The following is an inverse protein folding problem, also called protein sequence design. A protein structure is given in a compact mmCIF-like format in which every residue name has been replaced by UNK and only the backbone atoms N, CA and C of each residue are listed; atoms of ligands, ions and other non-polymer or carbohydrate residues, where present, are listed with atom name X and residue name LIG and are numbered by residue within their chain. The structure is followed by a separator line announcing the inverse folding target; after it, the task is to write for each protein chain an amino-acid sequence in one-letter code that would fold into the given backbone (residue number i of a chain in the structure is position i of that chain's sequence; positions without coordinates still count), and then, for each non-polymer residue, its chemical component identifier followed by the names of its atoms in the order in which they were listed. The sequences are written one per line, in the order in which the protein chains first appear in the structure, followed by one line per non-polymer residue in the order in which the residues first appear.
data_IF_257183919058
#
_entry.id   IF_257183919058
#
_cell.length_a   1.000
_cell.length_b   1.000
_cell.length_c   1.000
_cell.angle_alpha   90.00
_cell.angle_beta   90.00
_cell.angle_gamma   90.00
#
_symmetry.space_group_name_H-M   'P 1'
#
loop_
_entity.id
_entity.type
_entity.pdbx_description
1 polymer ?
#
# COMPACT_ATOMS: atom_id res chain seq x y z
N UNK A 1 -4.84 16.05 3.73
CA UNK A 1 -3.79 17.16 3.91
C UNK A 1 -3.62 17.04 5.34
N UNK A 2 -2.09 16.99 5.92
CA UNK A 2 -1.88 16.60 7.16
C UNK A 2 -1.28 18.01 8.11
N UNK A 3 -3.30 18.55 8.54
CA UNK A 3 -3.49 20.10 9.14
C UNK A 3 -3.29 19.88 10.17
N UNK A 4 -3.40 18.82 11.70
CA UNK A 4 -3.20 18.87 12.53
C UNK A 4 -2.31 18.60 13.54
N UNK A 5 -1.50 19.68 14.38
CA UNK A 5 -0.22 19.22 14.96
C UNK A 5 -0.79 18.45 16.27
N UNK A 6 -0.15 17.77 17.30
CA UNK A 6 -0.45 16.93 18.02
C UNK A 6 1.40 17.50 19.28
N UNK A 7 1.27 18.32 20.44
CA UNK A 7 1.94 18.05 21.36
C UNK A 7 1.25 16.67 22.38
N UNK A 8 2.98 16.28 22.67
CA UNK A 8 1.96 14.99 23.50
C UNK A 8 1.26 15.25 24.73
N UNK A 9 1.05 16.42 25.20
CA UNK A 9 0.19 16.62 26.50
C UNK A 9 -1.28 17.50 26.17
N UNK A 10 -1.74 17.71 24.57
CA UNK A 10 -2.26 18.28 24.21
C UNK A 10 -3.63 17.53 23.22
N UNK A 11 -5.01 17.80 23.27
CA UNK A 11 -5.59 17.07 22.52
C UNK A 11 -5.22 17.36 21.00
N UNK A 12 -5.78 17.03 19.72
CA UNK A 12 -5.22 17.41 18.59
C UNK A 12 -6.24 18.91 18.47
N UNK A 13 -4.92 19.58 18.07
CA UNK A 13 -5.91 21.50 17.39
C UNK A 13 -5.49 20.88 16.40
N UNK A 14 -6.74 21.84 15.47
CA UNK A 14 -6.57 22.05 13.94
C UNK A 14 -5.88 23.65 14.37
N UNK A 15 -5.18 23.87 13.17
CA UNK A 15 -4.16 24.94 13.25
C UNK A 15 -5.49 26.33 13.23
N UNK A 16 -5.59 27.14 13.89
CA UNK A 16 -6.64 27.98 13.95
C UNK A 16 -6.07 29.62 12.80
N UNK A 17 -5.37 29.14 12.20
CA UNK A 17 -5.17 29.92 10.86
C UNK A 17 -6.06 29.47 9.65
N UNK A 18 -6.63 30.45 9.47
CA UNK A 18 -7.62 30.80 7.88
C UNK A 18 -6.96 30.29 7.10
N UNK A 19 -6.74 28.90 6.55
CA UNK A 19 -5.84 28.61 5.21
C UNK A 19 -7.58 28.29 4.37
N UNK A 20 -6.52 28.76 3.10
CA UNK A 20 -7.10 28.15 1.38
C UNK A 20 -6.39 27.27 0.33
N UNK A 21 -6.44 25.88 0.59
CA UNK A 21 -5.80 24.77 -0.18
C UNK A 21 -6.37 24.52 -1.93
N UNK A 22 -5.80 24.98 -2.81
CA UNK A 22 -5.96 24.25 -3.68
C UNK A 22 -4.83 23.20 -4.33
N UNK A 23 -5.90 21.92 -4.70
CA UNK A 23 -5.12 20.77 -4.26
C UNK A 23 -4.91 19.94 -5.50
N UNK A 24 -4.39 19.89 -6.27
CA UNK A 24 -4.84 18.29 -7.52
C UNK A 24 -3.90 17.85 -7.99
N UNK A 25 -3.76 16.47 -8.52
CA UNK A 25 -2.67 16.05 -9.06
C UNK A 25 -1.95 16.50 -10.58
N UNK A 26 -0.49 16.35 -10.94
CA UNK A 26 -0.26 17.22 -12.37
C UNK A 26 -0.18 15.48 -13.01
N UNK A 27 -0.29 14.15 -12.54
CA UNK A 27 -0.57 13.20 -13.00
C UNK A 27 -1.52 12.40 -12.56
N UNK A 28 -2.75 11.98 -13.61
CA UNK A 28 -3.76 10.74 -13.19
C UNK A 28 -3.29 9.82 -12.38
N UNK A 29 -2.26 9.08 -12.92
CA UNK A 29 -1.46 7.71 -12.53
C UNK A 29 -0.58 7.86 -11.79
N UNK A 30 -0.54 7.64 -10.88
CA UNK A 30 0.88 7.60 -9.37
C UNK A 30 0.57 5.98 -8.89
N UNK A 31 1.41 5.72 -9.28
CA UNK A 31 1.80 3.99 -8.82
C UNK A 31 2.82 3.61 -8.64
N UNK A 32 2.08 2.45 -7.42
CA UNK A 32 3.22 1.56 -6.61
C UNK A 32 3.08 0.51 -6.80
N UNK A 33 4.75 -0.13 -7.50
CA UNK A 33 5.02 -1.77 -7.92
C UNK A 33 4.95 -2.73 -6.46
N UNK A 34 4.11 -3.41 -6.35
CA UNK A 34 4.31 -4.64 -5.13
C UNK A 34 4.93 -6.01 -5.63
N UNK A 35 5.70 -6.04 -5.44
CA UNK A 35 6.31 -7.52 -6.11
C UNK A 35 5.77 -9.04 -4.78
N UNK A 36 5.48 -9.71 -5.02
CA UNK A 36 5.20 -10.64 -4.15
C UNK A 36 5.14 -12.17 -5.21
N UNK A 37 5.71 -12.44 -6.22
CA UNK A 37 6.25 -13.27 -6.67
C UNK A 37 7.50 -13.63 -6.54
N UNK A 38 8.35 -12.53 -5.87
CA UNK A 38 9.68 -13.13 -5.88
C UNK A 38 9.52 -13.16 -3.73
N UNK A 39 9.36 -13.00 -3.50
CA UNK A 39 9.19 -12.97 -1.94
C UNK A 39 7.85 -12.89 -0.71
N UNK A 40 7.16 -13.80 -0.21
CA UNK A 40 5.96 -13.18 0.47
C UNK A 40 6.20 -12.33 1.14
N UNK A 41 4.69 -11.81 1.14
CA UNK A 41 4.99 -10.56 1.87
C UNK A 41 3.21 -10.79 2.21
N UNK A 42 3.13 -10.52 3.82
CA UNK A 42 2.26 -10.95 4.74
C UNK A 42 0.91 -9.83 4.52
N UNK A 43 -0.27 -10.15 4.47
CA UNK A 43 -1.72 -9.51 4.15
C UNK A 43 -1.05 -8.23 4.80
N UNK A 44 -0.68 -8.19 6.23
CA UNK A 44 -0.49 -7.49 6.98
C UNK A 44 0.34 -6.10 6.41
N UNK A 45 1.48 -6.48 6.08
CA UNK A 45 2.35 -5.81 5.23
C UNK A 45 1.70 -4.89 4.40
N UNK A 46 0.82 -5.97 3.27
CA UNK A 46 0.56 -5.04 1.61
C UNK A 46 -0.65 -4.01 2.58
N UNK A 47 -1.88 -4.19 3.72
CA UNK A 47 -2.41 -3.26 4.13
C UNK A 47 -1.62 -2.19 4.44
N UNK A 48 -0.69 -2.28 5.56
CA UNK A 48 0.65 -1.19 5.71
C UNK A 48 0.81 -0.37 4.63
N UNK A 49 1.19 -0.95 3.24
CA UNK A 49 1.56 -0.23 2.29
C UNK A 49 0.53 0.66 1.38
N UNK A 50 -0.69 0.08 1.51
CA UNK A 50 -1.57 0.67 1.44
C UNK A 50 -2.10 1.70 1.89
N UNK A 51 -2.01 1.82 3.28
CA UNK A 51 -2.34 2.87 4.38
C UNK A 51 -1.16 4.24 3.74
N UNK A 52 0.10 3.84 3.42
CA UNK A 52 1.06 4.28 3.01
C UNK A 52 0.83 5.01 1.83
N UNK A 53 -0.03 4.17 1.04
CA UNK A 53 -0.34 4.94 -0.30
C UNK A 53 -1.71 6.18 -0.22
N UNK A 54 -2.25 5.58 0.84
CA UNK A 54 -3.66 6.46 1.11
C UNK A 54 -3.04 7.84 1.58
N UNK A 55 -2.01 7.92 2.53
CA UNK A 55 -1.31 9.27 3.01
C UNK A 55 -0.52 9.65 2.24
N UNK A 56 -0.04 8.81 0.60
CA UNK A 56 0.56 10.28 0.14
C UNK A 56 -0.15 10.20 -1.31
N UNK A 57 -1.24 9.71 -1.50
CA UNK A 57 -2.13 10.11 -2.38
C UNK A 57 -1.74 9.01 -3.90
N UNK A 58 -1.31 8.17 -3.66
CA UNK A 58 -1.16 7.22 -4.50
C UNK A 58 -2.45 6.67 -4.80
N UNK A 59 -2.31 5.77 -6.08
CA UNK A 59 -3.91 5.73 -6.52
C UNK A 59 -3.91 4.70 -7.59
N UNK A 60 -2.80 4.11 -7.79
CA UNK A 60 -2.19 2.79 -8.86
C UNK A 60 -1.71 1.67 -8.00
N UNK A 61 -2.11 0.80 -7.18
CA UNK A 61 -1.28 -0.67 -7.29
C UNK A 61 -0.52 -1.44 -8.38
N UNK A 62 0.24 -1.08 -8.67
CA UNK A 62 0.75 -2.45 -9.95
C UNK A 62 1.11 -3.82 -8.62
N UNK A 63 0.60 -4.59 -9.04
CA UNK A 63 0.75 -5.85 -8.10
C UNK A 63 1.30 -7.02 -8.78
N UNK A 64 2.93 -7.04 -8.88
CA UNK A 64 3.12 -8.23 -9.28
C UNK A 64 3.19 -9.32 -8.51
N UNK A 65 2.40 -10.36 -8.71
CA UNK A 65 1.68 -11.26 -7.69
C UNK A 65 2.30 -12.21 -7.55
N UNK A 66 2.81 -12.75 -8.93
CA UNK A 66 3.60 -13.78 -9.74
C UNK A 66 4.97 -13.83 -10.17
N UNK A 67 5.95 -15.17 -10.18
CA UNK A 67 6.97 -14.78 -11.16
C UNK A 67 7.48 -16.33 -11.09
N UNK A 68 8.75 -16.40 -11.54
CA UNK A 68 9.59 -17.73 -11.78
C UNK A 68 9.23 -18.60 -10.63
N UNK A 69 9.32 -18.27 -9.67
CA UNK A 69 9.65 -18.54 -8.39
C UNK A 69 8.84 -18.88 -7.27
N UNK A 70 7.70 -17.90 -7.68
CA UNK A 70 6.16 -18.86 -6.61
C UNK A 70 4.68 -18.12 -7.37
N UNK A 71 3.78 -18.87 -6.98
CA UNK A 71 2.70 -18.68 -7.67
C UNK A 71 1.96 -18.38 -6.29
N UNK A 72 1.64 -17.39 -5.26
CA UNK A 72 0.60 -17.53 -4.20
C UNK A 72 -0.76 -16.62 -4.39
N UNK A 73 -1.32 -16.92 -4.98
CA UNK A 73 -2.89 -16.57 -5.40
C UNK A 73 -3.84 -18.27 -5.23
N UNK A 74 -4.37 -17.92 -4.52
CA UNK A 74 -5.64 -18.77 -4.40
C UNK A 74 -6.83 -18.60 -5.76
N UNK A 75 -6.70 -19.32 -6.80
CA UNK A 75 -7.43 -19.49 -7.66
C UNK A 75 -8.27 -20.91 -7.77
N UNK A 76 -9.43 -20.75 -7.81
CA UNK A 76 -10.57 -21.85 -7.78
C UNK A 76 -10.55 -22.56 -8.55
N UNK A 77 -10.60 -23.84 -8.57
CA UNK A 77 -10.10 -24.77 -10.20
C UNK A 77 -8.73 -24.78 -10.54
N UNK A 78 -7.69 -23.90 -9.97
CA UNK A 78 -6.29 -23.86 -10.20
C UNK A 78 -5.75 -24.17 -9.06
N UNK A 79 -5.92 -24.87 -7.84
CA UNK A 79 -5.39 -25.21 -7.08
C UNK A 79 -3.98 -25.99 -7.27
N UNK A 80 -3.53 -26.39 -8.17
CA UNK A 80 -2.36 -26.52 -8.53
C UNK A 80 -0.88 -25.91 -9.48
N UNK A 81 -1.38 -24.41 -9.05
CA UNK A 81 -1.01 -23.35 -9.34
C UNK A 81 -0.42 -22.53 -8.28
N UNK A 82 -0.68 -22.85 -7.41
CA UNK A 82 0.14 -22.83 -5.71
C UNK A 82 1.43 -23.69 -6.06
N UNK A 83 2.59 -22.91 -6.60
CA UNK A 83 3.50 -23.51 -6.07
C UNK A 83 3.88 -23.03 -5.32
N UNK A 84 3.85 -23.30 -3.82
CA UNK A 84 4.88 -23.56 -2.71
C UNK A 84 5.79 -23.89 -2.37
N UNK A 85 7.20 -23.02 -2.96
CA UNK A 85 8.31 -23.82 -2.63
C UNK A 85 8.40 -22.70 -1.36
N UNK A 86 8.52 -23.65 -0.56
CA UNK A 86 9.32 -23.30 1.09
C UNK A 86 10.53 -22.61 0.99
N UNK A 87 10.42 -21.33 0.78
CA UNK A 87 11.53 -21.10 1.00
C UNK A 87 11.54 -20.86 2.57
N UNK A 88 12.34 -21.04 3.08
CA UNK A 88 13.13 -21.55 4.65
C UNK A 88 13.48 -19.58 4.90
N UNK A 89 12.86 -19.23 5.83
CA UNK A 89 13.11 -17.75 6.40
C UNK A 89 15.07 -18.37 6.91
#
# INVERSE_FOLDING_TARGET
VQLAHNNAEDMPKLLDSGFTIYDFPSFPHRGMLMDTGRRYLSVETIIKNLQLMFWTKMNVLHWHISDDVSFSLDLEGYEKLQYKNPTPL
#
